data_IF_260004163395
#
_entry.id   IF_260004163395
#
_cell.length_a   1.000
_cell.length_b   1.000
_cell.length_c   1.000
_cell.angle_alpha   90.00
_cell.angle_beta   90.00
_cell.angle_gamma   90.00
#
_symmetry.space_group_name_H-M   'P 1'
#
loop_
_entity.id
_entity.type
_entity.pdbx_description
1 polymer ?
#
# COMPACT_ATOMS: atom_id res chain seq x y z
N UNK A 1 19.05 3.14 -13.10
CA UNK A 1 20.52 2.38 -13.23
C UNK A 1 19.96 1.22 -13.85
N UNK A 2 18.86 0.44 -13.93
CA UNK A 2 18.54 -0.98 -14.59
C UNK A 2 18.23 -0.82 -16.07
N UNK A 3 18.10 -0.13 -16.38
CA UNK A 3 18.60 0.22 -17.81
C UNK A 3 19.71 0.18 -18.01
N UNK A 4 20.78 0.96 -17.59
CA UNK A 4 21.97 0.84 -17.55
C UNK A 4 22.71 -0.80 -17.71
N UNK A 5 22.67 -1.18 -16.48
CA UNK A 5 23.07 -2.66 -16.06
C UNK A 5 22.12 -3.65 -16.85
N UNK A 6 21.17 -3.33 -18.22
CA UNK A 6 20.70 -4.32 -19.04
C UNK A 6 21.51 -3.98 -20.24
N UNK A 7 21.45 -2.80 -20.23
CA UNK A 7 22.39 -2.66 -21.59
C UNK A 7 24.09 -3.17 -21.62
N UNK A 8 24.52 -3.12 -20.37
CA UNK A 8 25.55 -3.82 -19.88
C UNK A 8 25.76 -5.45 -20.02
N UNK A 9 24.66 -5.96 -19.99
CA UNK A 9 24.63 -7.31 -19.75
C UNK A 9 24.66 -8.02 -18.03
N UNK A 10 24.82 -6.76 -17.18
CA UNK A 10 24.60 -7.02 -15.90
C UNK A 10 23.45 -7.42 -15.45
N UNK A 11 22.45 -7.03 -15.92
CA UNK A 11 21.38 -6.81 -15.18
C UNK A 11 20.42 -8.60 -15.39
N UNK A 12 19.67 -8.68 -14.22
CA UNK A 12 18.76 -9.94 -13.91
C UNK A 12 17.73 -10.18 -15.01
N UNK A 13 17.22 -10.96 -15.71
CA UNK A 13 16.34 -10.46 -16.73
C UNK A 13 14.92 -11.38 -16.78
N UNK A 14 15.32 -12.20 -15.81
CA UNK A 14 14.28 -13.23 -15.19
C UNK A 14 13.31 -12.76 -14.96
N UNK A 15 11.66 -12.82 -15.17
CA UNK A 15 10.10 -12.79 -14.72
C UNK A 15 9.55 -13.75 -14.61
N UNK A 16 8.76 -13.85 -13.59
CA UNK A 16 8.21 -14.81 -12.65
C UNK A 16 6.61 -14.25 -12.76
N UNK A 17 5.75 -15.05 -13.63
CA UNK A 17 4.41 -15.41 -14.16
C UNK A 17 3.71 -16.58 -13.51
N UNK A 18 2.30 -15.95 -13.03
CA UNK A 18 1.38 -17.33 -12.51
C UNK A 18 0.63 -17.26 -13.71
N UNK A 19 0.50 -18.43 -14.99
CA UNK A 19 -0.63 -18.95 -16.09
C UNK A 19 -1.71 -18.99 -15.49
N UNK A 20 -2.91 -17.73 -15.59
CA UNK A 20 -4.05 -18.04 -14.93
C UNK A 20 -4.75 -18.95 -15.24
N UNK A 21 -4.83 -19.20 -16.76
CA UNK A 21 -5.31 -20.65 -17.72
C UNK A 21 -4.96 -21.91 -17.05
N UNK A 22 -3.77 -21.97 -16.67
CA UNK A 22 -2.80 -23.16 -16.27
C UNK A 22 -3.35 -23.56 -14.69
N UNK A 23 -3.48 -22.49 -14.00
CA UNK A 23 -3.48 -22.61 -12.87
C UNK A 23 -4.95 -22.87 -12.70
N UNK A 24 -6.25 -22.71 -13.41
CA UNK A 24 -7.50 -22.62 -13.55
C UNK A 24 -7.57 -24.55 -13.97
N UNK A 25 -7.00 -24.75 -14.69
CA UNK A 25 -7.12 -25.84 -15.34
C UNK A 25 -6.52 -26.97 -13.95
N UNK A 26 -5.31 -26.63 -13.60
CA UNK A 26 -5.32 -27.26 -12.44
C UNK A 26 -5.66 -27.68 -11.08
N UNK A 27 -6.60 -26.53 -10.88
CA UNK A 27 -7.36 -26.26 -9.43
C UNK A 27 -8.66 -27.09 -10.16
N UNK A 28 -9.09 -27.27 -11.25
CA UNK A 28 -10.25 -27.84 -11.65
C UNK A 28 -10.17 -29.48 -11.38
N UNK A 29 -8.72 -29.60 -11.89
CA UNK A 29 -8.49 -31.06 -11.55
C UNK A 29 -8.34 -31.78 -10.40
N UNK A 30 -8.10 -30.93 -9.75
CA UNK A 30 -7.91 -31.37 -8.36
C UNK A 30 -9.20 -31.13 -7.34
N UNK A 31 -9.51 -29.97 -7.69
CA UNK A 31 -10.89 -29.58 -6.87
C UNK A 31 -12.27 -29.38 -7.58
N UNK A 32 -13.44 -29.09 -7.17
CA UNK A 32 -14.53 -28.75 -8.01
C UNK A 32 -14.22 -27.72 -8.31
N UNK A 33 -15.65 -26.64 -9.16
CA UNK A 33 -15.53 -25.25 -9.68
C UNK A 33 -16.17 -24.75 -8.42
N UNK A 34 -16.56 -25.16 -7.27
CA UNK A 34 -16.93 -24.56 -5.91
C UNK A 34 -15.62 -23.93 -5.33
N UNK A 35 -14.88 -24.45 -5.87
CA UNK A 35 -13.22 -23.93 -4.66
C UNK A 35 -13.28 -22.48 -5.08
N UNK A 36 -12.82 -22.07 -4.35
CA UNK A 36 -12.43 -20.59 -3.68
C UNK A 36 -11.36 -19.98 -4.97
N UNK A 37 -10.46 -20.88 -4.48
CA UNK A 37 -8.71 -20.47 -5.37
C UNK A 37 -9.74 -20.27 -6.94
N UNK A 38 -9.93 -21.34 -7.34
CA UNK A 38 -10.57 -21.56 -8.75
C UNK A 38 -11.67 -20.38 -9.16
N UNK A 39 -12.79 -19.83 -8.13
CA UNK A 39 -13.55 -18.83 -8.97
C UNK A 39 -12.35 -17.78 -8.80
N UNK A 40 -11.36 -17.32 -7.97
CA UNK A 40 -10.74 -16.28 -7.63
C UNK A 40 -9.96 -16.07 -9.44
N UNK A 41 -9.32 -17.35 -9.85
CA UNK A 41 -8.72 -17.01 -10.86
C UNK A 41 -9.66 -17.04 -12.21
N UNK A 42 -10.50 -17.98 -12.22
CA UNK A 42 -11.37 -17.56 -13.09
C UNK A 42 -11.94 -16.33 -13.45
N UNK A 43 -12.14 -15.66 -12.44
CA UNK A 43 -12.91 -14.44 -12.56
C UNK A 43 -11.81 -13.40 -12.68
N UNK A 44 -10.17 -13.80 -13.03
CA UNK A 44 -9.30 -13.00 -13.36
C UNK A 44 -9.13 -12.83 -14.46
N UNK A 45 -9.26 -14.29 -14.95
CA UNK A 45 -9.48 -14.65 -16.37
C UNK A 45 -10.51 -13.69 -17.01
N UNK A 46 -11.87 -14.07 -16.19
CA UNK A 46 -13.08 -13.06 -17.44
C UNK A 46 -13.10 -11.41 -17.34
N UNK A 47 -12.12 -11.41 -16.54
CA UNK A 47 -11.78 -9.62 -16.48
C UNK A 47 -10.59 -9.18 -17.59
N UNK A 48 -10.30 -10.48 -18.31
CA UNK A 48 -9.40 -10.13 -19.42
C UNK A 48 -7.90 -10.60 -18.93
N UNK A 49 -7.15 -10.90 -17.27
CA UNK A 49 -6.08 -11.11 -17.17
C UNK A 49 -5.40 -12.11 -17.75
N UNK A 50 -4.58 -12.59 -18.38
CA UNK A 50 -3.92 -13.88 -18.44
C UNK A 50 -2.55 -14.15 -17.60
N UNK A 51 -1.95 -13.29 -17.04
CA UNK A 51 -0.72 -13.49 -15.72
C UNK A 51 -1.26 -12.96 -14.82
N UNK A 52 -0.64 -13.32 -13.61
CA UNK A 52 -0.34 -12.48 -12.43
C UNK A 52 1.08 -12.68 -12.21
N UNK A 53 1.93 -11.04 -12.25
CA UNK A 53 3.45 -10.93 -12.04
C UNK A 53 3.33 -11.37 -10.67
N UNK A 54 4.61 -12.49 -10.17
CA UNK A 54 5.26 -12.29 -8.84
C UNK A 54 5.92 -12.21 -8.96
N UNK A 55 7.07 -11.74 -9.52
CA UNK A 55 8.59 -10.89 -9.62
C UNK A 55 9.10 -10.58 -11.25
N UNK A 56 9.62 -9.39 -11.00
CA UNK A 56 9.79 -8.73 -12.15
C UNK A 56 9.48 -7.46 -12.25
N UNK A 57 8.18 -6.97 -11.70
CA UNK A 57 6.87 -6.45 -12.09
C UNK A 57 7.62 -4.65 -12.25
N UNK A 58 8.74 -4.74 -11.42
CA UNK A 58 9.29 -3.42 -11.74
C UNK A 58 10.39 -3.52 -12.45
N UNK A 59 10.72 -4.69 -12.80
CA UNK A 59 12.27 -4.55 -14.29
C UNK A 59 11.61 -4.72 -15.79
N UNK A 60 9.94 -5.32 -15.47
CA UNK A 60 9.28 -5.38 -16.71
C UNK A 60 8.73 -3.47 -16.96
N UNK A 61 7.86 -3.12 -15.74
CA UNK A 61 7.77 -1.96 -15.73
C UNK A 61 8.85 -0.53 -16.69
N UNK A 62 10.28 -0.37 -15.99
CA UNK A 62 11.07 -0.21 -16.40
C UNK A 62 11.75 -0.18 -17.95
N UNK A 63 11.60 -1.56 -18.48
CA UNK A 63 11.76 -1.86 -19.78
C UNK A 63 10.65 -0.68 -20.40
N UNK A 64 9.15 -1.14 -20.09
CA UNK A 64 8.35 -0.48 -20.79
C UNK A 64 8.35 1.08 -20.94
N UNK A 65 8.86 1.61 -20.07
CA UNK A 65 8.63 3.46 -19.52
C UNK A 65 9.49 3.52 -19.97
N UNK A 66 10.53 2.92 -20.67
CA UNK A 66 11.72 2.96 -21.63
C UNK A 66 11.60 3.56 -22.74
N UNK A 67 11.09 2.44 -23.33
CA UNK A 67 10.54 2.51 -24.69
C UNK A 67 9.53 2.99 -25.21
N UNK A 68 8.53 3.37 -23.89
CA UNK A 68 7.44 4.40 -24.26
C UNK A 68 7.95 5.97 -24.16
N UNK A 69 9.18 5.69 -24.20
CA UNK A 69 9.96 7.39 -23.63
C UNK A 69 9.60 8.36 -22.54
N UNK A 70 8.97 7.51 -21.52
CA UNK A 70 9.23 8.00 -20.19
C UNK A 70 10.10 8.76 -19.23
N UNK A 71 11.44 8.04 -20.09
CA UNK A 71 12.29 8.64 -19.52
C UNK A 71 13.88 8.81 -20.49
N UNK A 72 14.92 8.58 -19.90
CA UNK A 72 16.31 8.79 -20.53
C UNK A 72 17.12 8.11 -19.58
N UNK A 73 18.27 7.61 -20.97
CA UNK A 73 19.35 7.31 -20.19
C UNK A 73 20.40 8.17 -20.08
N UNK A 74 21.14 8.17 -18.92
CA UNK A 74 21.65 9.08 -18.43
C UNK A 74 22.98 9.14 -19.40
N UNK A 75 23.49 10.29 -19.40
CA UNK A 75 24.55 10.63 -20.26
C UNK A 75 26.08 9.73 -19.96
N UNK A 76 26.38 8.48 -20.04
CA UNK A 76 27.43 7.86 -20.44
C UNK A 76 27.73 6.67 -21.55
N UNK A 77 28.78 6.40 -21.16
CA UNK A 77 29.08 4.92 -22.53
C UNK A 77 28.95 3.79 -22.00
N UNK A 78 28.16 3.06 -22.38
CA UNK A 78 28.19 2.04 -21.98
C UNK A 78 28.45 0.74 -22.54
N UNK A 79 29.35 -0.03 -22.09
CA UNK A 79 29.80 -1.22 -22.20
C UNK A 79 29.12 -2.81 -22.72
N UNK A 80 28.42 -2.88 -24.53
CA UNK A 80 27.39 -3.45 -24.18
C UNK A 80 27.78 -5.19 -24.56
N UNK A 81 29.09 -5.17 -24.58
CA UNK A 81 30.18 -6.74 -25.00
C UNK A 81 29.67 -7.07 -26.15
N UNK A 82 28.32 -7.01 -26.94
CA UNK A 82 28.01 -7.33 -27.99
C UNK A 82 28.90 -6.71 -29.58
N UNK A 83 29.37 -7.73 -30.18
CA UNK A 83 30.49 -7.45 -31.29
C UNK A 83 29.82 -6.75 -32.10
N UNK A 84 28.42 -6.68 -31.90
CA UNK A 84 27.74 -5.59 -33.35
C UNK A 84 27.43 -4.12 -32.81
N UNK A 85 27.34 -4.30 -31.56
CA UNK A 85 27.41 -2.73 -30.46
C UNK A 85 28.39 -3.01 -29.43
N UNK A 86 29.65 -2.59 -29.22
CA UNK A 86 30.85 -2.75 -28.29
C UNK A 86 30.58 -2.18 -27.33
N UNK A 87 30.25 -0.66 -27.83
CA UNK A 87 29.99 0.83 -26.65
C UNK A 87 28.73 1.22 -27.48
N UNK A 88 28.03 1.80 -26.59
CA UNK A 88 26.92 2.96 -26.68
C UNK A 88 27.37 4.07 -26.06
N UNK A 89 27.37 4.85 -26.90
CA UNK A 89 27.72 6.39 -25.70
C UNK A 89 26.29 7.46 -25.73
N UNK A 90 25.61 7.06 -24.64
CA UNK A 90 24.08 8.17 -24.93
C UNK A 90 24.52 9.80 -24.65
N UNK A 91 24.04 9.99 -25.28
CA UNK A 91 24.14 11.94 -24.92
C UNK A 91 22.38 12.62 -25.15
N UNK A 92 22.74 14.10 -24.84
CA UNK A 92 21.10 14.64 -24.78
C UNK A 92 20.39 14.48 -25.91
N UNK A 93 21.26 13.98 -27.24
CA UNK A 93 20.67 13.72 -28.73
C UNK A 93 20.04 12.31 -28.92
N UNK A 94 20.96 11.40 -27.73
CA UNK A 94 20.25 10.12 -28.48
C UNK A 94 20.07 9.40 -27.11
N UNK A 95 19.57 9.97 -26.00
CA UNK A 95 19.38 8.78 -25.06
C UNK A 95 17.81 8.53 -24.81
N UNK A 96 17.17 8.85 -25.27
CA UNK A 96 15.27 8.01 -25.28
C UNK A 96 15.46 6.98 -26.35
N UNK A 97 14.36 6.16 -25.83
CA UNK A 97 14.56 4.87 -27.15
C UNK A 97 14.32 5.54 -28.45
N UNK A 98 13.50 6.57 -28.71
CA UNK A 98 12.95 7.01 -29.94
C UNK A 98 14.77 7.32 -30.74
N UNK A 99 15.19 7.93 -29.79
CA UNK A 99 16.52 9.15 -30.64
C UNK A 99 17.09 8.39 -30.36
N UNK A 100 17.46 6.77 -30.30
CA UNK A 100 18.25 5.70 -30.27
C UNK A 100 18.83 5.74 -31.71
N UNK A 101 20.04 5.37 -31.65
CA UNK A 101 20.59 4.84 -33.53
C UNK A 101 19.85 3.14 -33.58
N UNK A 102 19.76 3.60 -35.09
CA UNK A 102 19.03 1.45 -35.24
C UNK A 102 19.78 0.66 -34.68
N UNK A 103 20.94 0.80 -34.22
CA UNK A 103 21.50 -0.42 -33.97
C UNK A 103 21.85 -0.80 -32.55
N UNK A 104 21.62 -0.13 -31.90
CA UNK A 104 21.39 0.43 -30.17
C UNK A 104 19.95 0.01 -29.59
N UNK A 105 18.57 0.37 -31.02
CA UNK A 105 17.62 -0.09 -30.88
C UNK A 105 17.18 -1.83 -31.26
N UNK A 106 18.03 -2.02 -31.92
CA UNK A 106 18.01 -3.48 -32.07
C UNK A 106 18.18 -4.24 -31.22
N UNK A 107 19.71 -3.55 -30.51
CA UNK A 107 20.28 -4.35 -29.51
C UNK A 107 19.34 -4.49 -28.38
N UNK A 108 18.42 -3.86 -27.70
CA UNK A 108 17.24 -3.49 -26.79
C UNK A 108 16.82 -4.43 -27.27
N UNK A 109 15.91 -4.65 -28.44
CA UNK A 109 14.78 -5.11 -29.02
C UNK A 109 15.11 -6.49 -29.14
N UNK A 110 16.60 -7.03 -28.99
CA UNK A 110 17.12 -8.45 -29.32
C UNK A 110 17.54 -9.43 -27.50
N UNK A 111 17.13 -8.05 -26.80
CA UNK A 111 17.35 -8.38 -25.08
C UNK A 111 16.38 -9.51 -25.10
N UNK A 112 16.86 -10.73 -24.65
CA UNK A 112 16.12 -12.46 -24.27
C UNK A 112 15.43 -11.90 -22.35
N UNK A 113 14.70 -11.96 -22.44
CA UNK A 113 13.75 -11.89 -21.08
C UNK A 113 13.22 -13.53 -20.50
N UNK A 114 14.24 -14.06 -19.36
CA UNK A 114 13.69 -15.41 -19.25
C UNK A 114 12.29 -15.09 -18.35
N UNK A 115 11.51 -16.01 -18.72
CA UNK A 115 9.61 -16.26 -18.46
C UNK A 115 9.99 -17.16 -17.02
N UNK A 116 9.44 -17.45 -16.04
CA UNK A 116 9.40 -18.62 -15.21
C UNK A 116 7.74 -18.49 -14.90
N UNK A 117 7.15 -19.85 -15.65
CA UNK A 117 5.94 -19.87 -15.25
C UNK A 117 4.91 -20.78 -14.26
N UNK A 118 4.44 -20.46 -13.93
CA UNK A 118 4.02 -20.95 -12.21
C UNK A 118 2.71 -21.75 -13.18
N UNK A 119 2.52 -22.80 -13.09
CA UNK A 119 1.62 -23.46 -13.98
C UNK A 119 0.45 -24.40 -12.66
N UNK A 120 0.82 -24.28 -11.78
CA UNK A 120 0.48 -25.70 -10.50
C UNK A 120 0.44 -24.37 -9.43
N UNK A 121 -0.29 -23.74 -8.51
CA UNK A 121 -0.36 -23.57 -7.15
C UNK A 121 -1.52 -22.72 -6.97
N UNK A 122 -1.92 -22.93 -5.42
CA UNK A 122 -3.52 -22.07 -4.74
C UNK A 122 -3.08 -20.53 -4.48
N UNK A 123 -3.83 -19.91 -4.45
CA UNK A 123 -3.48 -18.64 -4.07
C UNK A 123 -2.25 -18.56 -2.60
N UNK A 124 -2.37 -19.38 -1.48
CA UNK A 124 -1.90 -19.41 -0.78
C UNK A 124 -0.22 -19.70 -1.04
N UNK A 125 0.36 -20.44 -1.92
CA UNK A 125 0.66 -21.10 -2.58
C UNK A 125 1.95 -19.77 -3.47
N UNK A 126 1.13 -18.57 -4.36
CA UNK A 126 1.32 -18.19 -4.62
C UNK A 126 2.10 -16.81 -3.80
N UNK A 127 1.11 -16.80 -2.45
CA UNK A 127 1.45 -15.89 -1.90
C UNK A 127 3.01 -15.96 -1.32
N UNK A 128 2.78 -17.10 -0.69
CA UNK A 128 4.62 -17.84 -0.20
C UNK A 128 5.60 -17.75 -1.21
N UNK A 129 5.53 -18.25 -2.72
CA UNK A 129 6.52 -18.04 -3.64
C UNK A 129 6.97 -16.52 -3.40
N UNK A 130 6.16 -15.34 -3.73
CA UNK A 130 6.22 -14.35 -3.76
C UNK A 130 7.30 -13.55 -2.34
N UNK A 131 6.95 -14.02 -1.06
CA UNK A 131 7.81 -13.91 -0.13
C UNK A 131 9.25 -14.49 -0.61
N UNK A 132 9.07 -15.14 -0.61
CA UNK A 132 10.28 -16.38 -1.09
C UNK A 132 11.02 -15.77 -2.40
N UNK A 133 11.07 -15.45 -3.45
CA UNK A 133 11.89 -14.78 -4.38
C UNK A 133 12.01 -13.54 -4.03
N UNK A 134 11.17 -12.11 -3.02
CA UNK A 134 11.85 -11.58 -2.33
C UNK A 134 12.40 -11.63 -0.89
N UNK A 135 12.88 -12.62 -0.28
CA UNK A 135 13.66 -12.53 0.44
C UNK A 135 14.62 -12.16 1.12
N UNK A 136 15.40 -11.56 -0.35
CA UNK A 136 16.51 -10.66 -0.11
C UNK A 136 16.60 -9.02 0.22
N UNK A 137 15.25 -8.94 -0.24
CA UNK A 137 14.50 -7.47 0.23
C UNK A 137 13.59 -7.73 1.68
N UNK A 138 13.93 -6.81 2.29
CA UNK A 138 13.21 -6.25 3.60
C UNK A 138 12.03 -6.11 2.94
N UNK A 139 10.60 -6.62 2.73
CA UNK A 139 9.60 -6.69 2.99
C UNK A 139 8.83 -6.08 4.32
N UNK A 140 8.28 -4.98 4.54
CA UNK A 140 7.44 -5.29 5.30
C UNK A 140 6.11 -5.56 5.67
N UNK A 141 5.26 -5.70 6.90
CA UNK A 141 4.37 -6.27 6.99
C UNK A 141 3.62 -6.57 6.20
N UNK A 142 2.71 -4.89 5.78
CA UNK A 142 1.90 -4.35 5.15
C UNK A 142 1.95 -5.04 3.41
N UNK A 143 3.62 -4.99 2.80
CA UNK A 143 3.67 -5.58 1.84
C UNK A 143 3.42 -6.93 1.54
N UNK A 144 3.83 -8.20 2.86
CA UNK A 144 3.89 -9.44 3.08
C UNK A 144 1.92 -9.72 2.66
N UNK A 145 1.19 -8.87 3.72
CA UNK A 145 -0.16 -9.01 3.48
C UNK A 145 -0.69 -8.75 2.27
N UNK A 146 0.01 -7.58 1.47
CA UNK A 146 -0.51 -7.44 -0.08
C UNK A 146 -0.47 -8.72 -0.97
N UNK A 147 0.67 -9.28 -0.63
CA UNK A 147 0.70 -10.43 -1.32
C UNK A 147 -0.52 -11.82 -1.24
N UNK A 148 -1.05 -11.80 -0.04
CA UNK A 148 -2.33 -12.64 0.15
C UNK A 148 -3.54 -11.91 -0.92
N UNK A 149 -3.64 -12.97 -2.02
CA UNK A 149 -4.83 -12.40 -2.48
C UNK A 149 -5.86 -12.76 -1.98
N UNK A 150 -6.92 -11.87 -1.79
CA UNK A 150 -8.14 -12.25 -0.57
C UNK A 150 -9.43 -10.81 -1.35
N UNK A 151 -10.49 -11.24 -1.28
CA UNK A 151 -11.41 -10.16 -1.20
C UNK A 151 -10.98 -9.29 -0.76
N UNK A 152 -10.92 -9.26 0.62
CA UNK A 152 -10.64 -7.91 1.29
C UNK A 152 -9.33 -7.09 1.13
N UNK A 153 -8.20 -7.79 0.82
CA UNK A 153 -7.04 -7.24 0.12
C UNK A 153 -7.22 -6.30 -1.27
N UNK A 154 -8.13 -6.45 -2.23
CA UNK A 154 -8.50 -6.23 -3.77
C UNK A 154 -9.51 -4.60 -2.83
N UNK A 155 -10.29 -4.81 -1.89
CA UNK A 155 -11.27 -3.63 -1.32
C UNK A 155 -10.28 -2.57 -0.79
N UNK A 156 -8.76 -3.31 -0.12
CA UNK A 156 -8.15 -2.18 0.29
C UNK A 156 -7.94 -1.44 -0.82
N UNK A 157 -7.28 -2.03 -1.86
CA UNK A 157 -6.50 -1.65 -2.61
C UNK A 157 -6.99 -0.60 -4.02
N UNK A 158 -8.57 -0.66 -3.86
CA UNK A 158 -9.25 -0.36 -4.59
C UNK A 158 -9.96 1.13 -3.53
N UNK A 159 -10.07 1.01 -2.63
CA UNK A 159 -10.30 2.68 -1.50
C UNK A 159 -8.65 3.13 -1.96
N UNK A 160 -7.23 2.39 -1.62
CA UNK A 160 -6.39 3.34 -1.75
C UNK A 160 -6.35 3.91 -3.16
N UNK A 161 -6.58 3.49 -4.18
CA UNK A 161 -6.58 3.74 -5.50
C UNK A 161 -7.34 4.79 -5.50
N UNK A 162 -8.91 4.80 -5.08
CA UNK A 162 -9.97 6.14 -5.46
C UNK A 162 -9.60 7.12 -4.57
N UNK A 163 -8.65 6.94 -3.47
CA UNK A 163 -8.49 7.89 -2.62
C UNK A 163 -6.70 8.50 -2.77
N UNK A 164 -6.34 7.82 -3.66
CA UNK A 164 -5.01 8.06 -4.00
C UNK A 164 -4.36 9.36 -4.21
N UNK A 165 -5.11 10.61 -4.43
CA UNK A 165 -4.38 12.02 -4.81
C UNK A 165 -4.54 12.93 -3.18
N UNK A 166 -5.80 12.17 -2.22
CA UNK A 166 -5.29 12.91 -0.77
C UNK A 166 -4.47 12.14 0.01
N UNK A 167 -4.41 11.02 -0.23
CA UNK A 167 -3.37 10.11 0.25
C UNK A 167 -2.49 10.90 -0.05
N UNK A 168 -1.52 11.33 -1.12
CA UNK A 168 0.05 11.11 -1.20
C UNK A 168 -0.09 13.16 -1.32
N UNK A 169 -1.02 13.64 -0.50
CA UNK A 169 -0.90 15.09 0.16
C UNK A 169 -0.25 14.52 1.66
N UNK A 170 -0.61 13.44 2.51
CA UNK A 170 -0.25 13.06 3.59
C UNK A 170 1.08 12.89 3.63
N UNK A 171 1.67 11.60 2.59
CA UNK A 171 2.31 10.12 2.59
C UNK A 171 3.14 10.41 1.38
N UNK A 172 4.21 10.72 1.77
CA UNK A 172 5.81 10.96 0.55
C UNK A 172 5.77 9.60 -0.49
N UNK A 173 5.97 10.11 -1.98
CA UNK A 173 5.98 8.07 -2.81
C UNK A 173 6.70 7.29 -1.92
N UNK A 174 7.45 7.46 -1.57
CA UNK A 174 8.66 6.44 -0.61
C UNK A 174 7.81 6.11 0.24
N UNK A 175 6.79 6.53 1.16
CA UNK A 175 5.55 5.80 2.06
C UNK A 175 4.55 4.83 1.27
N UNK A 176 3.63 5.76 0.16
CA UNK A 176 3.06 5.04 -0.51
C UNK A 176 3.62 3.94 -0.99
N UNK A 177 4.48 3.40 -2.22
CA UNK A 177 5.35 2.87 -2.31
C UNK A 177 5.86 1.84 -0.82
N UNK A 178 5.41 1.74 -0.21
CA UNK A 178 5.81 0.90 1.12
C UNK A 178 4.25 0.56 1.94
N UNK A 179 3.20 0.69 0.75
CA UNK A 179 2.09 0.34 0.92
C UNK A 179 1.04 0.99 2.72
N UNK A 180 1.92 2.15 2.97
CA UNK A 180 1.57 2.90 4.32
C UNK A 180 -0.32 3.27 4.28
N UNK A 181 -0.41 3.36 2.91
CA UNK A 181 -1.78 3.82 2.85
C UNK A 181 -3.09 2.89 2.85
N UNK A 182 -2.33 1.31 2.21
CA UNK A 182 -3.02 0.07 2.25
C UNK A 182 -3.11 -0.11 3.89
N UNK A 183 -2.34 -0.24 4.66
CA UNK A 183 -2.15 0.01 6.14
C UNK A 183 -3.04 0.28 6.86
N UNK A 184 -3.17 2.33 6.50
CA UNK A 184 -4.11 2.52 7.18
C UNK A 184 -5.46 2.18 7.35
N UNK A 185 -5.96 2.03 5.70
CA UNK A 185 -7.51 1.02 5.47
C UNK A 185 -7.43 -0.20 6.66
N UNK A 186 -6.68 -0.98 6.31
CA UNK A 186 -6.67 -1.99 7.02
C UNK A 186 -6.44 -1.97 8.82
N UNK A 187 -6.17 -0.51 9.33
CA UNK A 187 -6.37 -0.47 10.60
C UNK A 187 -7.38 0.25 10.79
N UNK A 188 -8.06 0.74 9.93
CA UNK A 188 -9.55 1.72 9.76
C UNK A 188 -10.32 0.58 9.89
N UNK A 189 -10.69 -1.19 8.90
CA UNK A 189 -11.59 -1.88 9.17
C UNK A 189 -11.31 -3.22 10.43
N UNK A 190 -9.92 -2.56 10.67
CA UNK A 190 -9.74 -4.00 12.36
C UNK A 190 -10.91 -3.21 13.11
N UNK A 191 -10.51 -1.20 13.45
CA UNK A 191 -10.78 -0.69 14.47
C UNK A 191 -12.50 -0.68 14.00
N UNK A 192 -13.40 -0.81 13.31
CA UNK A 192 -14.74 -0.60 12.95
C UNK A 192 -14.86 -2.12 13.24
N UNK A 193 -14.42 -3.18 12.72
CA UNK A 193 -14.82 -4.55 13.07
C UNK A 193 -14.66 -5.22 14.19
N UNK A 194 -13.68 -4.63 15.13
CA UNK A 194 -13.43 -5.38 16.19
C UNK A 194 -13.01 -4.76 17.24
N UNK A 195 -13.21 -3.26 17.20
CA UNK A 195 -13.17 -2.16 18.57
C UNK A 195 -11.47 -1.91 18.49
N UNK A 196 -11.47 -0.93 19.14
CA UNK A 196 -9.93 -0.88 20.27
C UNK A 196 -9.10 -1.80 20.88
N UNK A 197 -9.55 -3.20 20.71
CA UNK A 197 -9.11 -4.18 21.45
C UNK A 197 -8.34 -4.95 20.75
N UNK A 198 -7.93 -4.79 19.00
CA UNK A 198 -7.40 -5.89 18.33
C UNK A 198 -6.67 -4.92 17.06
N UNK A 199 -5.82 -3.66 17.47
CA UNK A 199 -5.19 -3.41 16.36
C UNK A 199 -3.84 -3.73 15.94
N UNK A 200 -3.24 -4.94 16.66
CA UNK A 200 -2.09 -5.49 16.58
C UNK A 200 -1.76 -5.44 15.26
N UNK A 201 -0.06 -6.04 15.16
CA UNK A 201 0.07 -6.58 13.71
C UNK A 201 -0.69 -7.94 13.48
N UNK A 202 -0.41 -8.51 14.96
CA UNK A 202 -1.57 -9.51 14.47
C UNK A 202 -2.95 -9.68 14.02
N UNK A 203 -3.50 -8.77 14.46
CA UNK A 203 -4.70 -8.41 13.88
C UNK A 203 -5.27 -8.09 12.56
N UNK A 204 -3.91 -7.27 11.98
CA UNK A 204 -4.09 -7.36 10.66
C UNK A 204 -3.93 -8.44 9.87
N UNK A 205 -3.12 -9.29 10.25
CA UNK A 205 -2.97 -10.41 9.84
C UNK A 205 -4.01 -11.63 9.77
N UNK A 206 -5.17 -11.30 10.86
CA UNK A 206 -6.11 -12.45 10.72
C UNK A 206 -7.19 -11.53 9.74
N UNK A 207 -7.51 -10.25 9.82
CA UNK A 207 -8.28 -9.37 8.71
C UNK A 207 -7.84 -10.03 7.66
N UNK A 208 -6.39 -10.64 6.81
CA UNK A 208 -6.26 -11.24 5.73
C UNK A 208 -6.38 -12.87 5.60
N UNK A 209 -6.55 -13.47 6.45
CA UNK A 209 -6.55 -14.58 6.72
C UNK A 209 -8.37 -15.20 6.98
N UNK A 210 -9.18 -14.18 7.50
CA UNK A 210 -10.41 -14.65 7.72
C UNK A 210 -11.36 -13.02 7.86
N UNK A 211 -11.76 -12.62 6.56
CA UNK A 211 -11.88 -11.06 6.45
C UNK A 211 -13.43 -11.10 6.61
N UNK A 212 -14.48 -12.00 6.93
CA UNK A 212 -15.48 -11.55 6.92
C UNK A 212 -16.28 -11.07 7.90
N UNK A 213 -15.30 -10.30 8.93
CA UNK A 213 -16.13 -9.26 9.76
C UNK A 213 -15.78 -8.13 9.32
N UNK A 214 -14.06 -7.79 8.85
CA UNK A 214 -13.72 -6.62 8.07
C UNK A 214 -14.17 -6.36 6.56
N UNK A 215 -15.15 -7.34 5.87
CA UNK A 215 -15.58 -7.07 4.64
C UNK A 215 -17.37 -6.97 4.82
N UNK A 216 -18.01 -6.90 6.30
CA UNK A 216 -19.08 -6.74 6.91
C UNK A 216 -19.50 -5.36 6.94
N UNK A 217 -18.32 -4.52 7.66
CA UNK A 217 -18.16 -3.36 7.50
C UNK A 217 -17.39 -2.18 6.81
N UNK A 218 -16.82 -2.85 5.74
CA UNK A 218 -16.32 -2.43 4.87
C UNK A 218 -16.66 -0.83 3.91
N UNK A 219 -17.95 -1.15 3.33
CA UNK A 219 -18.55 -0.53 2.93
C UNK A 219 -19.78 0.79 3.27
N UNK A 220 -19.89 0.44 4.94
CA UNK A 220 -21.18 0.81 5.56
C UNK A 220 -19.97 1.75 6.89
N UNK A 221 -18.78 1.43 6.92
CA UNK A 221 -18.15 2.46 8.37
C UNK A 221 -16.78 2.78 7.63
N UNK A 222 -15.69 1.69 7.06
CA UNK A 222 -14.28 2.30 6.46
C UNK A 222 -14.50 2.84 5.10
N UNK A 223 -14.92 2.70 4.36
CA UNK A 223 -15.39 3.41 3.16
C UNK A 223 -15.75 4.79 3.45
N UNK A 224 -17.00 5.44 4.09
CA UNK A 224 -17.21 6.45 5.08
C UNK A 224 -16.22 7.52 5.52
N UNK A 225 -15.48 6.73 6.75
CA UNK A 225 -14.50 7.37 7.74
C UNK A 225 -13.70 7.56 6.89
N UNK A 226 -12.55 6.97 5.87
CA UNK A 226 -11.63 7.03 4.95
C UNK A 226 -11.96 8.45 3.86
N UNK A 227 -13.10 8.40 3.36
CA UNK A 227 -13.44 9.31 2.48
C UNK A 227 -13.85 10.62 3.26
N UNK A 228 -14.33 10.75 4.56
CA UNK A 228 -14.37 11.73 5.28
C UNK A 228 -12.93 12.38 5.81
N UNK A 229 -12.44 11.51 6.05
CA UNK A 229 -11.06 12.01 6.42
C UNK A 229 -10.10 12.49 4.92
N UNK A 230 -10.35 11.83 4.20
CA UNK A 230 -9.40 12.30 2.92
C UNK A 230 -10.14 13.09 2.06
N UNK A 231 -11.26 12.87 2.00
CA UNK A 231 -11.87 13.65 0.45
C UNK A 231 -12.19 14.95 1.38
N UNK A 232 -12.99 14.83 2.22
CA UNK A 232 -13.72 15.85 2.85
C UNK A 232 -12.33 17.12 3.78
N UNK A 233 -11.75 16.91 4.62
CA UNK A 233 -10.90 17.15 5.77
C UNK A 233 -9.42 17.28 4.72
N UNK A 234 -8.82 16.77 4.18
CA UNK A 234 -7.16 16.56 3.34
C UNK A 234 -7.68 17.32 2.22
N UNK A 235 -8.13 16.75 0.99
CA UNK A 235 -8.17 17.47 -0.01
C UNK A 235 -8.78 18.61 -0.57
N UNK A 236 -9.71 19.17 0.32
CA UNK A 236 -10.34 20.84 0.30
C UNK A 236 -8.35 21.62 0.30
N UNK A 237 -7.45 21.17 0.91
CA UNK A 237 -6.39 21.93 1.70
C UNK A 237 -5.56 21.76 0.46
N UNK A 238 -4.73 22.80 -0.12
CA UNK A 238 -3.91 22.93 -1.01
C UNK A 238 -2.39 22.82 -0.18
N UNK A 239 -1.31 22.78 -1.08
CA UNK A 239 0.29 22.43 -0.93
C UNK A 239 0.30 22.90 0.51
N UNK A 240 0.74 22.52 1.49
CA UNK A 240 1.29 23.73 2.93
C UNK A 240 -0.06 23.66 3.69
N UNK A 241 -1.56 23.39 3.34
CA UNK A 241 -2.24 24.13 4.10
C UNK A 241 -3.07 22.87 4.96
N UNK A 242 -2.45 21.90 5.01
CA UNK A 242 -2.30 20.61 6.00
C UNK A 242 -1.08 20.27 6.77
N UNK A 243 -1.25 19.99 8.07
CA UNK A 243 0.23 19.66 9.08
C UNK A 243 0.40 18.57 8.55
N UNK A 244 1.13 17.41 8.17
CA UNK A 244 1.40 16.29 7.96
C UNK A 244 1.18 15.53 9.25
N UNK A 245 2.19 15.96 10.14
CA UNK A 245 2.17 15.40 11.25
C UNK A 245 0.66 15.19 12.24
N UNK A 246 0.27 15.76 12.06
CA UNK A 246 -1.89 15.40 12.18
C UNK A 246 -2.17 13.93 11.68
N UNK A 247 -1.49 14.12 10.63
CA UNK A 247 -1.74 12.38 10.01
C UNK A 247 -0.41 11.21 9.75
N UNK A 248 0.82 11.53 10.76
CA UNK A 248 1.42 10.09 10.95
C UNK A 248 0.46 9.53 11.76
N UNK A 249 0.97 7.64 11.30
CA UNK A 249 0.16 6.72 12.07
C UNK A 249 -0.41 6.61 13.32
N UNK A 250 0.40 7.13 14.53
CA UNK A 250 -0.34 6.91 15.60
C UNK A 250 -1.97 8.40 15.42
N UNK A 251 -1.45 9.86 15.07
CA UNK A 251 -2.58 10.15 15.48
C UNK A 251 -3.11 10.03 13.77
N UNK A 252 -3.13 9.22 12.92
CA UNK A 252 -4.25 9.23 12.03
C UNK A 252 -5.22 7.98 12.89
N UNK A 253 -4.64 6.68 13.45
CA UNK A 253 -5.42 5.83 13.99
C UNK A 253 -6.21 6.39 15.39
N UNK A 254 -5.85 7.50 15.82
CA UNK A 254 -6.79 8.10 16.52
C UNK A 254 -7.82 9.31 15.87
N UNK A 255 -7.71 9.68 15.01
CA UNK A 255 -8.55 10.34 13.99
C UNK A 255 -9.49 9.37 13.53
N UNK A 256 -9.14 8.18 12.96
CA UNK A 256 -10.16 6.63 12.53
C UNK A 256 -11.12 6.38 13.91
N UNK A 257 -10.44 6.61 15.16
CA UNK A 257 -11.23 5.70 16.62
C UNK A 257 -11.85 6.64 16.62
N UNK A 258 -11.50 8.20 16.74
CA UNK A 258 -12.63 9.20 16.90
C UNK A 258 -14.06 9.01 16.26
N UNK A 259 -13.84 8.84 14.67
CA UNK A 259 -14.52 9.49 13.53
C UNK A 259 -15.36 8.02 13.48
N UNK A 260 -14.99 6.63 14.24
CA UNK A 260 -15.85 5.57 14.12
C UNK A 260 -16.69 5.57 15.31
N UNK A 261 -16.17 6.06 16.44
CA UNK A 261 -17.45 6.47 17.92
C UNK A 261 -18.04 7.53 17.36
N UNK A 262 -17.91 8.42 17.04
CA UNK A 262 -18.52 9.59 16.05
C UNK A 262 -19.95 8.92 15.65
N UNK A 263 -19.55 8.52 14.68
CA UNK A 263 -20.42 7.45 13.76
C UNK A 263 -21.68 6.28 14.28
N UNK A 264 -20.98 5.70 15.47
CA UNK A 264 -21.59 4.56 15.69
C UNK A 264 -22.51 5.59 17.01
N UNK A 265 -22.18 6.54 17.33
CA UNK A 265 -22.96 7.61 18.28
C UNK A 265 -24.09 8.47 17.32
N UNK A 266 -23.82 8.48 16.25
CA UNK A 266 -24.56 9.75 15.37
C UNK A 266 -24.50 10.99 15.43
N UNK A 267 -23.08 11.31 15.76
CA UNK A 267 -22.32 12.89 16.20
C UNK A 267 -22.16 12.58 14.53
N UNK A 268 -22.79 13.91 14.00
CA UNK A 268 -23.10 14.42 12.92
C UNK A 268 -21.61 15.81 12.68
N UNK A 269 -20.62 15.67 11.50
CA UNK A 269 -19.54 17.00 11.69
C UNK A 269 -20.83 17.74 10.29
N UNK A 270 -20.98 19.06 11.12
CA UNK A 270 -21.26 20.05 10.43
C UNK A 270 -20.45 20.83 9.34
N UNK A 271 -19.52 20.78 9.65
CA UNK A 271 -18.29 21.47 9.10
C UNK A 271 -17.10 21.14 8.93
N UNK A 272 -16.76 20.00 8.17
CA UNK A 272 -15.02 19.58 7.75
C UNK A 272 -14.16 20.17 8.14
N UNK A 273 -14.14 21.76 8.18
CA UNK A 273 -12.52 22.68 7.59
C UNK A 273 -12.44 22.93 9.22
N UNK A 274 -13.65 23.24 9.86
CA UNK A 274 -13.65 23.78 11.59
C UNK A 274 -13.64 22.13 12.10
N UNK A 275 -13.64 21.42 12.32
CA UNK A 275 -13.74 19.92 12.64
C UNK A 275 -11.86 19.98 12.58
N UNK A 276 -11.39 19.84 11.14
CA UNK A 276 -10.06 19.53 10.88
C UNK A 276 -8.83 21.19 12.10
N UNK A 277 -9.50 21.83 11.98
CA UNK A 277 -9.04 22.96 12.67
C UNK A 277 -8.79 22.36 14.12
N UNK A 278 -10.47 21.94 14.72
CA UNK A 278 -10.01 21.75 16.04
C UNK A 278 -9.21 20.58 16.34
N UNK A 279 -9.72 19.22 15.28
CA UNK A 279 -8.41 18.43 15.76
C UNK A 279 -7.39 18.71 15.55
N UNK A 280 -6.43 20.00 14.36
CA UNK A 280 -4.68 20.18 14.54
C UNK A 280 -4.81 20.97 16.03
N UNK A 281 -5.57 21.96 16.32
CA UNK A 281 -5.30 22.27 17.90
C UNK A 281 -5.19 21.67 18.87
N UNK A 282 -6.27 20.55 19.14
CA UNK A 282 -6.44 19.41 20.16
C UNK A 282 -5.15 18.52 20.11
N UNK A 283 -4.48 18.37 18.94
CA UNK A 283 -3.24 17.20 18.59
C UNK A 283 -2.56 18.29 19.48
N UNK A 284 -2.32 19.47 18.88
CA UNK A 284 -1.37 19.93 18.91
C UNK A 284 -1.34 20.11 20.49
N UNK A 285 -2.07 20.34 21.52
CA UNK A 285 -2.60 20.65 23.00
C UNK A 285 -1.72 19.07 23.58
N UNK A 286 -2.09 17.91 22.87
CA UNK A 286 -1.90 17.00 23.71
C UNK A 286 -0.40 16.25 23.62
N UNK A 287 -0.13 16.60 22.48
CA UNK A 287 1.42 16.26 22.04
C UNK A 287 2.29 16.93 22.75
N UNK A 288 2.13 18.29 22.72
CA UNK A 288 3.06 18.96 23.12
C UNK A 288 3.53 19.49 24.49
N UNK A 289 2.48 18.93 25.38
CA UNK A 289 2.09 19.41 26.67
C UNK A 289 3.20 17.92 27.51
N UNK A 290 4.76 18.01 27.70
CA UNK A 290 5.21 17.19 28.27
C UNK A 290 4.83 16.84 30.09
N UNK A 291 4.11 17.44 30.93
CA UNK A 291 3.77 17.57 31.83
C UNK A 291 2.14 17.00 32.19
N UNK A 292 1.70 16.58 30.99
CA UNK A 292 0.43 15.62 30.64
C UNK A 292 0.96 13.80 31.15
N UNK A 293 0.96 13.33 32.19
CA UNK A 293 1.19 11.95 32.24
C UNK A 293 0.18 11.20 32.40
N UNK A 294 0.26 9.68 31.19
CA UNK A 294 -1.01 8.84 31.35
C UNK A 294 -0.45 7.96 32.01
N UNK A 295 -1.15 7.13 33.15
CA UNK A 295 -1.18 5.74 33.45
C UNK A 295 -1.05 4.87 32.13
N UNK A 296 -0.18 4.37 31.48
CA UNK A 296 0.36 3.35 30.94
C UNK A 296 0.37 2.02 31.62
N UNK A 297 0.16 0.93 30.92
CA UNK A 297 0.21 -0.51 31.04
C UNK A 297 1.49 -0.65 31.97
N UNK A 298 1.65 -0.77 33.31
CA UNK A 298 2.30 -0.95 34.60
C UNK A 298 2.87 0.51 35.09
N UNK A 299 3.76 0.60 36.20
CA UNK A 299 4.33 1.72 36.50
C UNK A 299 5.17 3.20 36.12
N UNK A 300 5.02 2.67 35.16
CA UNK A 300 5.56 3.97 34.20
C UNK A 300 4.66 4.89 33.42
N UNK A 301 4.60 6.33 34.06
CA UNK A 301 3.24 7.07 32.89
C UNK A 301 4.28 7.86 32.18
N UNK A 302 3.38 7.85 30.99
CA UNK A 302 4.01 8.08 29.78
C UNK A 302 3.55 9.33 29.12
N UNK A 303 3.89 10.08 28.68
CA UNK A 303 3.31 11.43 27.79
C UNK A 303 2.42 10.63 26.40
N UNK A 304 1.33 11.74 25.77
CA UNK A 304 0.69 11.49 24.82
C UNK A 304 1.68 10.76 23.60
N UNK A 305 2.72 11.67 23.37
CA UNK A 305 3.47 11.55 22.51
C UNK A 305 4.17 9.97 22.86
N UNK A 306 4.49 9.54 23.98
CA UNK A 306 4.68 7.98 23.88
C UNK A 306 3.80 6.84 24.01
N UNK A 307 2.32 7.44 24.09
CA UNK A 307 1.25 6.63 23.95
C UNK A 307 0.92 6.32 22.15
N UNK A 308 1.16 7.03 21.44
CA UNK A 308 0.90 7.27 20.04
C UNK A 308 2.11 6.09 19.40
N UNK A 309 3.00 5.86 19.96
CA UNK A 309 4.10 4.75 19.61
C UNK A 309 3.27 3.16 19.49
N UNK A 310 2.18 3.00 20.43
CA UNK A 310 1.28 1.96 21.02
C UNK A 310 0.36 1.53 19.99
N UNK A 311 0.31 0.40 19.96
CA UNK A 311 -1.33 0.06 19.47
C UNK A 311 -1.70 -1.19 20.47
N UNK A 312 -0.61 -1.47 21.67
CA UNK A 312 -1.73 -2.32 22.49
C UNK A 312 -3.20 -1.72 22.93
N UNK A 313 -4.10 -2.71 23.54
CA UNK A 313 -5.59 -2.35 24.31
C UNK A 313 -5.06 -1.14 25.07
N UNK A 314 -4.05 -1.35 25.94
CA UNK A 314 -4.49 -0.54 27.01
C UNK A 314 -3.90 0.91 26.71
N UNK A 315 -3.14 1.11 25.82
CA UNK A 315 -2.51 2.52 25.50
C UNK A 315 -3.36 3.14 24.30
N UNK A 316 -4.08 2.30 23.35
CA UNK A 316 -5.69 2.82 22.83
C UNK A 316 -6.82 2.82 23.68
N UNK A 317 -6.77 2.66 24.56
CA UNK A 317 -8.12 2.69 25.55
C UNK A 317 -7.91 4.33 26.50
N UNK A 318 -6.62 4.73 26.64
CA UNK A 318 -6.18 5.46 27.11
C UNK A 318 -6.25 6.56 26.37
N UNK A 319 -5.93 6.84 24.54
CA UNK A 319 -6.09 7.74 23.73
C UNK A 319 -7.59 7.37 23.29
N UNK A 320 -8.58 6.70 23.54
CA UNK A 320 -9.57 6.88 22.70
C UNK A 320 -10.53 7.59 24.23
N UNK A 321 -10.23 6.88 25.64
CA UNK A 321 -11.29 7.76 26.31
C UNK A 321 -10.47 9.18 26.26
N UNK A 322 -9.63 9.96 26.21
CA UNK A 322 -9.07 11.14 26.01
C UNK A 322 -9.61 11.84 25.31
N UNK A 323 -9.84 11.18 23.63
CA UNK A 323 -10.14 11.87 22.50
C UNK A 323 -12.24 11.93 22.77
N UNK A 324 -12.59 10.77 23.29
CA UNK A 324 -14.50 10.66 23.53
C UNK A 324 -14.09 12.05 24.81
N UNK A 325 -13.55 12.01 25.17
CA UNK A 325 -13.82 13.43 26.65
C UNK A 325 -13.65 14.62 25.94
N UNK A 326 -13.09 14.48 24.68
CA UNK A 326 -12.16 16.23 24.41
C UNK A 326 -13.57 16.13 23.02
N UNK A 327 -14.51 15.35 22.86
CA UNK A 327 -15.79 15.72 21.40
C UNK A 327 -17.03 16.39 21.94
N UNK A 328 -16.79 16.63 23.55
CA UNK A 328 -17.35 18.27 24.39
C UNK A 328 -17.00 19.55 24.40
N UNK A 329 -15.92 19.82 23.42
CA UNK A 329 -14.80 21.01 23.14
C UNK A 329 -14.96 21.49 21.53
N UNK A 330 -16.06 20.54 20.97
CA UNK A 330 -15.82 20.82 19.58
C UNK A 330 -16.82 22.00 19.50
N UNK A 331 -16.50 23.00 18.32
CA UNK A 331 -17.26 24.19 18.16
C UNK A 331 -18.75 23.61 17.45
N UNK A 332 -19.94 24.33 17.82
CA UNK A 332 -21.29 24.21 17.20
C UNK A 332 -21.09 24.68 15.86
#
# INVERSE_FOLDING_TARGET
>A
EYMASLLEGRAVTSIILADLASLVAALKIAFTEENEDYKFFKNLIDQGYEYITIDGNNRDRCISDFVDGKFALTNNEYNTGASNLPTFKADGSNNKYDTLPANAKKFIDDIQVNLLLVTQCDRRGLADLFIAVNKGMNLNAQERRNAIMCVFGAEVRKLVKKLYKPFNKIYTDKAMNRRVADEMVVTASVICARGIDGITGSDRDIAYADNSKELSVFSTSVTPIMTDILDKMVKPYGVGGIKIDDFESGNFIDLIMLMNYMRENKIVIEDYKDFYNWWSVKQNERTSNPDILYEGAGTNKRTYSGLLRGTGKNFLKIRYDFLVESLGTIPD
#
